data_IF_839109135767
#
_entry.id   IF_839109135767
#
_cell.length_a   1.000
_cell.length_b   1.000
_cell.length_c   1.000
_cell.angle_alpha   90.00
_cell.angle_beta   90.00
_cell.angle_gamma   90.00
#
_symmetry.space_group_name_H-M   'P 1'
#
loop_
_entity.id
_entity.type
_entity.pdbx_description
1 polymer ?
#
# COMPACT_ATOMS: atom_id res chain seq x y z
N UNK A 1 17.60 21.61 -19.94
CA UNK A 1 17.34 20.34 -19.91
C UNK A 1 15.56 19.79 -18.79
N UNK A 2 14.99 19.66 -19.42
CA UNK A 2 13.88 19.43 -18.26
C UNK A 2 14.18 18.28 -17.80
N UNK A 3 14.23 18.37 -16.58
CA UNK A 3 13.93 16.50 -15.89
C UNK A 3 13.00 15.56 -16.02
N UNK A 4 12.95 14.79 -15.92
CA UNK A 4 12.18 13.05 -16.69
C UNK A 4 11.32 13.87 -15.79
N UNK A 5 11.34 14.02 -14.21
CA UNK A 5 10.10 14.31 -13.61
C UNK A 5 9.24 15.64 -13.97
N UNK A 6 9.68 16.85 -14.37
CA UNK A 6 9.37 17.97 -15.28
C UNK A 6 8.47 17.34 -16.51
N UNK A 7 8.67 16.46 -17.14
CA UNK A 7 8.49 15.84 -18.23
C UNK A 7 7.44 15.03 -17.97
N UNK A 8 7.74 13.93 -17.00
CA UNK A 8 6.18 13.33 -17.01
C UNK A 8 5.03 14.07 -16.10
N UNK A 9 5.49 15.21 -15.46
CA UNK A 9 3.86 16.17 -14.60
C UNK A 9 3.64 16.82 -15.86
N UNK A 10 4.47 17.34 -16.43
CA UNK A 10 3.53 17.83 -17.78
C UNK A 10 2.36 16.80 -18.72
N UNK A 11 2.55 15.50 -18.42
CA UNK A 11 1.35 14.59 -18.77
C UNK A 11 -0.01 14.65 -17.93
N UNK A 12 -0.08 15.19 -16.83
CA UNK A 12 -0.94 15.13 -15.93
C UNK A 12 -1.89 16.08 -16.13
N UNK A 13 -3.42 16.04 -16.36
CA UNK A 13 -3.81 17.05 -16.61
C UNK A 13 -4.39 17.48 -15.09
N UNK A 14 -4.31 17.18 -14.09
CA UNK A 14 -4.71 17.36 -12.46
C UNK A 14 -3.56 18.17 -11.70
N UNK A 15 -4.51 18.24 -10.51
CA UNK A 15 -3.25 18.59 -9.61
C UNK A 15 -2.50 17.71 -8.58
N UNK A 16 -1.67 18.26 -7.95
CA UNK A 16 -0.92 17.58 -6.46
C UNK A 16 -1.46 15.86 -5.93
N UNK A 17 -3.02 17.16 -5.56
CA UNK A 17 -3.99 15.73 -4.86
C UNK A 17 -4.18 14.87 -5.63
N UNK A 18 -4.60 14.97 -6.85
CA UNK A 18 -4.91 14.05 -7.58
C UNK A 18 -3.87 13.19 -8.09
N UNK A 19 -2.89 13.36 -8.54
CA UNK A 19 -1.87 12.84 -8.69
C UNK A 19 -1.14 12.01 -7.85
N UNK A 20 -1.51 12.71 -6.55
CA UNK A 20 -0.44 11.76 -5.12
C UNK A 20 -1.81 10.60 -5.28
N UNK A 21 -2.90 10.67 -5.39
CA UNK A 21 -3.67 9.84 -5.06
C UNK A 21 -3.72 8.53 -6.34
N UNK A 22 -3.39 9.02 -7.32
CA UNK A 22 -3.40 8.54 -8.73
C UNK A 22 -1.75 7.56 -8.08
N UNK A 23 -0.76 8.11 -7.61
CA UNK A 23 0.48 7.48 -7.44
C UNK A 23 0.05 6.50 -6.46
N UNK A 24 -0.65 6.99 -5.04
CA UNK A 24 -0.99 5.56 -4.05
C UNK A 24 -1.06 4.78 -4.44
N UNK A 25 -2.67 4.51 -5.68
CA UNK A 25 -3.16 3.62 -5.60
C UNK A 25 -2.09 2.43 -6.89
N UNK A 26 -1.06 3.39 -7.93
CA UNK A 26 -0.41 2.23 -8.82
C UNK A 26 1.08 1.80 -8.19
N UNK A 27 1.36 2.11 -6.82
CA UNK A 27 2.20 1.74 -5.37
C UNK A 27 1.14 0.50 -4.90
N UNK A 28 -0.01 0.71 -4.63
CA UNK A 28 -0.46 -0.38 -3.76
C UNK A 28 -0.56 -1.30 -4.69
N UNK A 29 -1.04 -1.59 -6.00
CA UNK A 29 -1.21 -1.93 -7.13
C UNK A 29 -0.13 -3.30 -7.34
N UNK A 30 1.23 -2.34 -7.51
CA UNK A 30 2.78 -2.98 -7.28
C UNK A 30 3.01 -3.89 -6.57
N UNK A 31 2.78 -3.34 -5.01
CA UNK A 31 2.82 -4.10 -3.83
C UNK A 31 2.28 -5.65 -3.80
N UNK A 32 1.01 -5.41 -4.22
CA UNK A 32 -0.07 -6.51 -4.16
C UNK A 32 0.54 -7.45 -5.31
N UNK A 33 0.69 -7.37 -6.64
CA UNK A 33 0.48 -7.97 -7.75
C UNK A 33 2.22 -8.65 -7.74
N UNK A 34 3.05 -7.76 -7.49
CA UNK A 34 4.15 -8.12 -7.64
C UNK A 34 5.00 -9.21 -6.44
N UNK A 35 4.77 -8.72 -5.12
CA UNK A 35 4.88 -9.52 -4.16
C UNK A 35 4.14 -11.09 -3.78
N UNK A 36 2.95 -10.84 -4.15
CA UNK A 36 1.81 -11.96 -3.85
C UNK A 36 2.65 -12.94 -4.65
N UNK A 37 2.44 -14.39 -3.92
CA UNK A 37 2.96 -16.03 -4.32
C UNK A 37 4.40 -15.94 -3.92
N UNK A 38 5.58 -15.11 -3.47
CA UNK A 38 6.60 -15.30 -2.87
C UNK A 38 6.49 -16.03 -1.73
N UNK A 39 7.90 -17.07 -1.47
CA UNK A 39 8.04 -18.25 -0.47
C UNK A 39 7.90 -17.61 0.69
N UNK A 40 7.56 -17.50 1.70
CA UNK A 40 8.22 -16.78 3.15
C UNK A 40 7.81 -17.97 4.06
N UNK A 41 8.98 -17.86 5.14
CA UNK A 41 9.30 -18.54 6.60
C UNK A 41 8.87 -17.81 7.20
N UNK A 42 9.29 -18.32 8.51
CA UNK A 42 9.69 -17.47 9.86
C UNK A 42 10.74 -16.93 9.92
N UNK A 43 11.76 -17.29 9.51
CA UNK A 43 13.17 -17.20 9.49
C UNK A 43 13.45 -15.96 8.60
N UNK A 44 12.28 -15.87 7.61
CA UNK A 44 12.26 -14.74 6.26
C UNK A 44 11.81 -13.87 6.11
N UNK A 45 10.69 -13.77 6.87
CA UNK A 45 9.85 -12.74 7.37
C UNK A 45 9.98 -11.36 7.41
N UNK A 46 10.93 -10.77 8.26
CA UNK A 46 11.54 -9.83 8.92
C UNK A 46 12.20 -9.16 7.40
N UNK A 47 13.32 -10.12 7.00
CA UNK A 47 13.77 -9.57 6.13
C UNK A 47 12.97 -9.28 4.75
N UNK A 48 11.84 -10.20 4.17
CA UNK A 48 10.97 -9.94 3.40
C UNK A 48 10.24 -8.62 3.40
N UNK A 49 9.78 -8.00 4.95
CA UNK A 49 8.99 -7.13 5.23
C UNK A 49 10.07 -5.72 4.52
N UNK A 50 11.27 -5.79 5.56
CA UNK A 50 11.96 -4.73 4.94
C UNK A 50 12.24 -4.44 3.41
N UNK A 51 12.66 -6.05 2.91
CA UNK A 51 12.79 -5.69 1.31
C UNK A 51 11.59 -5.11 0.73
N UNK A 52 10.30 -5.51 0.64
CA UNK A 52 9.22 -4.96 0.21
C UNK A 52 9.07 -3.21 0.72
N UNK A 53 9.06 -3.16 1.18
CA UNK A 53 9.01 -1.82 1.92
C UNK A 53 10.18 -0.94 1.49
N UNK A 54 11.62 -1.49 1.43
CA UNK A 54 12.62 -0.37 0.47
C UNK A 54 12.80 -0.84 -0.74
N UNK A 55 11.99 -1.62 -1.71
CA UNK A 55 11.51 -1.72 -3.03
C UNK A 55 10.15 -0.55 -3.37
N UNK A 56 9.34 -0.52 -2.47
CA UNK A 56 8.35 0.53 -2.94
C UNK A 56 9.13 2.10 -2.44
N UNK A 57 9.65 1.98 -1.64
CA UNK A 57 10.23 3.21 -1.00
C UNK A 57 11.22 3.76 -2.28
N UNK A 58 12.16 2.82 -2.87
CA UNK A 58 12.99 3.98 -4.34
C UNK A 58 12.11 4.36 -5.50
N UNK A 59 10.62 3.79 -5.49
CA UNK A 59 9.40 4.99 -6.67
C UNK A 59 9.36 5.81 -6.45
N UNK A 60 8.52 6.73 -7.39
CA UNK A 60 8.75 8.28 -7.54
C UNK A 60 7.88 8.55 -6.37
N UNK A 61 7.56 9.81 -5.48
CA UNK A 61 7.20 10.34 -4.41
C UNK A 61 6.49 9.57 -2.91
N UNK A 62 6.92 8.43 -3.18
CA UNK A 62 7.00 7.55 -2.08
C UNK A 62 8.05 8.37 -1.12
N UNK A 63 7.16 9.04 0.28
CA UNK A 63 7.68 9.16 1.10
C UNK A 63 7.82 8.31 2.47
N UNK A 64 7.14 7.05 2.48
CA UNK A 64 7.43 6.45 3.70
C UNK A 64 6.76 5.25 3.02
N UNK A 65 6.90 3.94 3.02
CA UNK A 65 6.27 2.43 3.20
C UNK A 65 6.49 1.84 3.86
N UNK A 66 5.58 1.04 4.71
CA UNK A 66 6.02 0.02 5.90
C UNK A 66 5.02 -1.00 5.32
N UNK A 67 5.32 -2.36 5.35
CA UNK A 67 4.93 -3.53 5.08
C UNK A 67 4.75 -4.87 6.32
N UNK A 68 4.10 -4.99 6.91
CA UNK A 68 3.97 -6.41 7.74
C UNK A 68 3.27 -7.61 7.28
N UNK A 69 3.45 -9.12 7.93
CA UNK A 69 3.21 -10.30 7.32
C UNK A 69 2.49 -10.70 8.33
N UNK A 70 1.51 -11.27 8.48
CA UNK A 70 0.34 -12.23 8.95
C UNK A 70 1.79 -13.18 9.72
N UNK A 71 2.29 -13.27 10.58
CA UNK A 71 3.17 -14.24 10.90
C UNK A 71 2.55 -15.59 11.55
N UNK A 72 0.80 -15.47 11.77
CA UNK A 72 0.29 -16.54 12.33
C UNK A 72 -0.49 -17.35 10.75
N UNK A 73 -0.55 -17.04 9.64
CA UNK A 73 -0.38 -17.86 8.69
C UNK A 73 1.04 -18.28 7.74
N UNK A 74 1.93 -18.24 8.99
CA UNK A 74 3.41 -18.97 7.98
C UNK A 74 2.96 -20.07 8.84
N UNK A 75 3.68 -20.95 8.75
CA UNK A 75 3.92 -22.44 9.47
C UNK A 75 5.19 -22.07 10.20
N UNK A 76 5.21 -22.65 11.36
CA UNK A 76 6.36 -22.59 12.63
C UNK A 76 7.47 -23.34 11.95
N UNK A 77 8.48 -22.72 12.20
CA UNK A 77 9.85 -23.46 11.88
C UNK A 77 10.12 -24.93 12.26
N UNK A 78 10.39 -25.51 10.72
CA UNK A 78 10.34 -27.19 10.68
C UNK A 78 11.51 -27.38 9.89
N UNK A 79 11.12 -28.21 8.52
CA UNK A 79 11.96 -28.83 7.35
C UNK A 79 11.79 -28.00 6.34
N UNK A 80 12.47 -28.48 5.39
CA UNK A 80 12.60 -27.49 4.20
C UNK A 80 11.42 -26.96 3.32
N UNK A 81 10.21 -27.99 3.78
CA UNK A 81 8.72 -27.32 3.40
C UNK A 81 8.50 -26.42 3.81
N UNK A 82 8.64 -26.16 5.67
CA UNK A 82 7.76 -25.15 6.38
C UNK A 82 8.36 -23.63 5.73
N UNK A 83 7.33 -23.10 4.94
CA UNK A 83 7.13 -22.08 4.29
C UNK A 83 5.34 -21.92 3.76
N UNK A 84 5.15 -20.63 3.19
CA UNK A 84 3.50 -20.62 2.97
C UNK A 84 4.23 -19.35 1.61
N UNK A 85 3.12 -19.61 0.54
CA UNK A 85 3.18 -18.49 -0.34
C UNK A 85 2.37 -17.26 0.07
N UNK A 86 3.28 -16.06 -0.17
CA UNK A 86 2.56 -14.93 0.65
C UNK A 86 0.72 -15.06 -0.47
N UNK A 87 -0.12 -14.57 0.85
CA UNK A 87 -1.05 -14.36 0.35
C UNK A 87 -1.67 -13.28 0.03
N UNK A 88 -2.63 -12.32 -0.43
CA UNK A 88 -3.33 -10.69 -0.31
C UNK A 88 -3.50 -10.70 1.33
N UNK A 89 -4.36 -11.50 1.98
CA UNK A 89 -4.79 -11.68 3.34
C UNK A 89 -3.87 -11.87 4.47
N UNK A 90 -2.86 -12.04 4.14
CA UNK A 90 -1.31 -11.92 4.83
C UNK A 90 -0.60 -10.38 5.17
N UNK A 91 -1.25 -9.45 3.90
CA UNK A 91 -0.29 -8.80 4.05
C UNK A 91 -0.88 -7.09 4.73
N UNK A 92 -0.32 -6.60 5.51
CA UNK A 92 -0.70 -5.35 5.78
C UNK A 92 0.61 -4.10 5.85
N UNK A 93 -0.23 -3.16 4.44
CA UNK A 93 0.15 -2.26 3.50
C UNK A 93 0.21 -0.54 4.46
N UNK A 94 1.45 0.15 4.70
CA UNK A 94 1.29 1.79 4.57
C UNK A 94 2.14 1.93 3.86
N UNK A 95 1.54 2.76 2.71
CA UNK A 95 2.21 3.89 1.67
C UNK A 95 2.04 5.27 2.08
N UNK A 96 2.81 6.41 1.98
CA UNK A 96 2.80 7.43 2.41
C UNK A 96 3.36 8.10 0.64
N UNK A 97 2.73 8.78 0.11
CA UNK A 97 3.05 9.66 -1.02
C UNK A 97 2.77 11.14 -1.04
N UNK A 98 3.72 11.83 -1.13
CA UNK A 98 3.83 13.28 -1.03
C UNK A 98 4.09 14.05 -2.60
N UNK A 99 2.93 14.59 -3.19
CA UNK A 99 3.42 15.46 -4.05
C UNK A 99 3.34 16.79 -4.13
N UNK A 100 4.02 18.22 -3.83
CA UNK A 100 4.24 18.81 -3.72
C UNK A 100 3.71 19.61 -2.39
N UNK A 101 2.52 20.55 -2.35
CA UNK A 101 1.37 20.32 -1.04
C UNK A 101 0.95 18.89 -0.56
N UNK A 102 0.60 18.59 -1.14
CA UNK A 102 -0.18 17.16 -0.75
C UNK A 102 0.03 16.19 -0.56
N UNK A 103 0.13 15.06 0.59
CA UNK A 103 0.18 14.04 1.43
C UNK A 103 -1.22 12.97 1.35
N UNK A 104 -0.76 11.83 1.18
CA UNK A 104 -1.59 10.75 0.81
C UNK A 104 -1.37 9.64 1.65
N UNK A 105 -2.31 9.45 2.42
CA UNK A 105 -1.72 7.92 3.27
C UNK A 105 -3.17 6.86 2.68
N UNK A 106 -2.32 5.50 2.21
CA UNK A 106 -3.10 4.44 1.36
C UNK A 106 -2.59 3.72 2.48
N UNK A 107 -3.34 2.39 2.32
CA UNK A 107 -3.23 1.26 3.35
C UNK A 107 -4.15 0.24 2.49
N UNK A 108 -3.47 -0.62 3.35
CA UNK A 108 -3.96 -2.28 2.56
C UNK A 108 -3.91 -3.13 4.04
N UNK A 109 -4.96 -3.85 3.83
CA UNK A 109 -5.47 -4.31 5.35
C UNK A 109 -6.40 -4.86 4.84
N UNK A 110 -6.61 -6.56 5.41
CA UNK A 110 -7.62 -7.77 5.70
C UNK A 110 -8.66 -7.15 6.56
N UNK A 111 -9.47 -7.05 5.29
CA UNK A 111 -11.00 -6.66 6.25
C UNK A 111 -11.79 -8.04 6.66
N UNK A 112 -12.02 -8.57 7.52
CA UNK A 112 -12.98 -9.83 8.07
C UNK A 112 -14.13 -9.53 7.77
N UNK A 113 -14.93 -8.49 7.37
CA UNK A 113 -16.33 -8.45 7.43
C UNK A 113 -16.48 -8.61 6.09
N UNK A 114 -15.87 -7.96 4.72
CA UNK A 114 -15.84 -7.96 3.69
C UNK A 114 -15.16 -9.37 3.19
N UNK A 115 -14.04 -10.11 3.71
CA UNK A 115 -13.56 -11.21 3.61
C UNK A 115 -12.41 -11.09 2.67
N UNK A 116 -11.87 -9.91 2.15
CA UNK A 116 -11.17 -9.16 1.18
C UNK A 116 -10.04 -8.14 1.42
N UNK A 117 -8.86 -8.41 1.40
CA UNK A 117 -7.66 -7.51 1.38
C UNK A 117 -7.82 -5.81 0.49
N UNK A 118 -8.83 -5.30 1.13
CA UNK A 118 -8.94 -4.09 1.03
C UNK A 118 -8.02 -2.67 0.77
N UNK A 119 -7.94 -2.44 -0.03
CA UNK A 119 -6.68 -0.71 -0.50
C UNK A 119 -7.65 -0.11 -0.35
N UNK A 120 -7.46 1.02 0.38
CA UNK A 120 -7.95 2.48 0.60
C UNK A 120 -7.13 3.77 1.05
N UNK A 121 -7.66 4.54 0.83
CA UNK A 121 -6.70 5.42 1.17
C UNK A 121 -7.78 6.35 2.89
N UNK A 122 -6.85 6.23 3.82
CA UNK A 122 -6.52 6.34 5.10
C UNK A 122 -6.90 8.40 5.62
N UNK A 123 -6.02 8.71 4.88
CA UNK A 123 -5.62 9.96 5.15
C UNK A 123 -5.08 10.92 3.63
N UNK A 124 -5.91 12.27 3.54
CA UNK A 124 -5.16 13.36 2.74
C UNK A 124 -4.98 14.50 3.58
N UNK A 125 -3.86 14.81 3.89
CA UNK A 125 -3.84 16.70 4.02
C UNK A 125 -2.96 17.32 2.79
N UNK A 126 -3.39 18.25 3.18
CA UNK A 126 -2.44 19.52 2.14
C UNK A 126 -1.74 20.13 3.16
N UNK A 127 -0.22 20.71 2.62
CA UNK A 127 0.70 21.33 3.81
C UNK A 127 -0.01 23.31 3.87
N UNK A 128 -0.68 23.09 5.33
CA UNK A 128 -0.31 23.91 5.84
C UNK A 128 -1.11 23.92 7.36
N UNK A 129 0.00 23.52 8.56
CA UNK A 129 -0.71 23.81 9.64
C UNK A 129 -1.08 22.38 10.13
N UNK A 130 -0.39 21.70 11.92
CA UNK A 130 -0.17 21.11 12.74
C UNK A 130 -2.32 20.65 13.11
N UNK A 131 -2.50 19.69 13.12
CA UNK A 131 -3.25 19.02 14.43
C UNK A 131 -3.92 17.92 13.54
N UNK A 132 -2.68 16.37 14.48
CA UNK A 132 -3.19 15.71 14.21
C UNK A 132 -4.27 15.15 15.39
N UNK A 133 -5.75 15.41 15.01
CA UNK A 133 -6.66 14.99 15.58
C UNK A 133 -6.90 13.51 15.21
N UNK A 134 -6.89 12.11 16.17
CA UNK A 134 -7.63 11.18 16.20
C UNK A 134 -8.65 11.33 16.60
N UNK A 135 -9.94 11.08 15.01
CA UNK A 135 -11.00 10.79 16.03
C UNK A 135 -11.92 10.13 14.82
N UNK A 136 -12.16 8.35 15.25
CA UNK A 136 -13.39 7.48 15.09
C UNK A 136 -13.77 7.06 13.65
N UNK A 137 -14.14 5.92 13.81
CA UNK A 137 -14.13 4.84 12.85
C UNK A 137 -15.38 5.67 11.81
N UNK A 138 -14.87 5.64 10.03
CA UNK A 138 -15.67 5.94 9.16
C UNK A 138 -16.41 4.58 8.73
N UNK A 139 -18.03 4.81 9.28
CA UNK A 139 -18.76 3.83 8.41
C UNK A 139 -19.44 4.02 7.45
N UNK A 140 -18.70 3.53 6.05
CA UNK A 140 -18.96 3.61 5.06
C UNK A 140 -20.14 3.12 4.63
N UNK A 141 -21.03 4.18 3.78
CA UNK A 141 -22.87 3.98 3.50
C UNK A 141 -22.76 2.39 2.03
N UNK A 142 -23.09 1.33 2.89
CA UNK A 142 -24.34 0.49 2.22
C UNK A 142 -24.49 1.30 0.49
N UNK A 143 -24.09 0.68 -0.51
CA UNK A 143 -24.11 1.02 -2.05
C UNK A 143 -23.40 1.07 -2.90
N UNK A 144 -22.26 0.84 -3.03
CA UNK A 144 -21.66 0.92 -4.45
C UNK A 144 -21.21 -0.59 -4.79
N UNK A 145 -21.83 -1.32 -5.36
CA UNK A 145 -22.06 -2.26 -6.30
C UNK A 145 -21.26 -1.73 -7.55
N UNK A 146 -20.78 -3.16 -7.92
CA UNK A 146 -19.39 -2.66 -9.30
C UNK A 146 -18.19 -2.64 -9.31
N UNK A 147 -17.42 -3.51 -8.98
CA UNK A 147 -16.32 -3.85 -10.06
C UNK A 147 -15.75 -5.25 -10.01
N UNK A 148 -16.06 -6.55 -10.58
CA UNK A 148 -14.99 -7.88 -10.71
C UNK A 148 -14.86 -8.02 -12.61
N UNK A 149 -13.12 -7.57 -12.05
CA UNK A 149 -12.48 -7.82 -13.46
C UNK A 149 -11.27 -8.25 -12.87
N UNK A 150 -10.71 -9.10 -13.52
CA UNK A 150 -9.09 -9.35 -13.19
C UNK A 150 -8.46 -10.63 -12.23
N UNK A 151 -9.39 -11.49 -12.52
CA UNK A 151 -8.39 -12.81 -12.35
C UNK A 151 -8.15 -13.26 -13.56
#
# INVERSE_FOLDING_TARGET
MTSREETAAGRFACGDRDRALFEAGIKMGTLYHQFVGMPVSSSSVDGLERSISDAIRVQPYVEDARVRIDRSRIPPEGDEYSYASLSGDMLDAVIVIRIGDSRVTAEMRYDTDLGYPLMYVSSICRGSSLAFRQSEKLTVPKNCWMFRLFL
#
